data_IF_901753420262
#
_entry.id   IF_901753420262
#
_cell.length_a   1.000
_cell.length_b   1.000
_cell.length_c   1.000
_cell.angle_alpha   90.00
_cell.angle_beta   90.00
_cell.angle_gamma   90.00
#
_symmetry.space_group_name_H-M   'P 1'
#
loop_
_entity.id
_entity.type
_entity.pdbx_description
1 polymer ?
#
# COMPACT_ATOMS: atom_id res chain seq x y z
N UNK A 1 15.64 -14.09 14.99
CA UNK A 1 16.09 -13.16 13.63
C UNK A 1 14.89 -12.65 12.32
N UNK A 2 14.51 -14.26 12.31
CA UNK A 2 13.64 -14.53 11.22
C UNK A 2 12.23 -14.26 11.27
N UNK A 3 11.86 -14.46 13.07
CA UNK A 3 10.48 -13.80 13.16
C UNK A 3 10.23 -12.41 13.55
N UNK A 4 11.45 -11.64 13.31
CA UNK A 4 11.17 -9.93 13.28
C UNK A 4 10.96 -9.70 11.75
N UNK A 5 11.62 -10.41 10.83
CA UNK A 5 11.49 -9.64 9.37
C UNK A 5 9.71 -10.47 9.11
N UNK A 6 9.12 -11.38 9.69
CA UNK A 6 7.57 -11.62 9.22
C UNK A 6 6.82 -10.79 10.09
N UNK A 7 7.17 -9.63 11.23
CA UNK A 7 6.38 -9.25 11.95
C UNK A 7 6.27 -7.65 11.29
N UNK A 8 6.73 -7.69 10.28
CA UNK A 8 6.73 -5.92 9.49
C UNK A 8 6.44 -6.27 7.83
N UNK A 9 4.73 -6.56 7.96
CA UNK A 9 3.90 -6.75 6.62
C UNK A 9 4.61 -5.64 5.85
N UNK A 10 4.55 -6.21 4.31
CA UNK A 10 5.22 -5.08 3.14
C UNK A 10 3.57 -4.63 2.40
N UNK A 11 3.20 -3.47 2.44
CA UNK A 11 1.96 -3.32 1.69
C UNK A 11 2.27 -2.57 0.22
N UNK A 12 1.76 -3.18 -0.59
CA UNK A 12 2.28 -2.52 -2.17
C UNK A 12 1.05 -1.63 -2.46
N UNK A 13 1.33 -0.39 -2.72
CA UNK A 13 -0.34 0.71 -3.75
C UNK A 13 -0.13 0.09 -4.89
N UNK A 14 -1.47 -0.18 -5.47
CA UNK A 14 -1.21 -0.50 -6.37
C UNK A 14 -2.77 0.44 -7.11
N UNK A 15 -2.89 0.80 -8.60
CA UNK A 15 -3.56 1.51 -9.38
C UNK A 15 -3.38 2.45 -10.51
N UNK A 16 -4.47 2.81 -11.16
CA UNK A 16 -3.91 3.55 -12.20
C UNK A 16 -3.66 4.80 -11.62
N UNK A 17 -3.42 5.47 -12.83
CA UNK A 17 -2.07 7.15 -12.38
C UNK A 17 -3.87 7.99 -12.17
N UNK A 18 -3.44 8.82 -11.06
CA UNK A 18 -4.06 9.62 -10.34
C UNK A 18 -5.56 9.20 -9.76
N UNK A 19 -5.54 8.05 -9.52
CA UNK A 19 -6.13 7.79 -8.05
C UNK A 19 -5.90 8.25 -6.75
N UNK A 20 -4.51 8.60 -6.68
CA UNK A 20 -4.64 8.95 -4.83
C UNK A 20 -3.52 8.27 -4.40
N UNK A 21 -2.86 7.56 -5.02
CA UNK A 21 -1.60 6.62 -4.33
C UNK A 21 -0.32 7.18 -3.67
N UNK A 22 0.13 8.59 -3.97
CA UNK A 22 1.17 8.39 -3.76
C UNK A 22 0.74 9.77 -2.92
N UNK A 23 -0.57 10.23 -2.55
CA UNK A 23 -1.22 10.94 -1.20
C UNK A 23 -1.24 10.13 -0.34
N UNK A 24 -1.82 8.80 -0.26
CA UNK A 24 -2.16 7.71 0.37
C UNK A 24 -0.64 7.16 0.91
N UNK A 25 0.40 7.07 0.08
CA UNK A 25 2.11 6.25 0.41
C UNK A 25 2.05 7.58 1.56
N UNK A 26 2.27 9.09 1.10
CA UNK A 26 2.40 10.03 1.93
C UNK A 26 1.84 10.21 3.49
N UNK A 27 0.50 9.59 3.55
CA UNK A 27 -0.13 9.66 4.46
C UNK A 27 0.40 8.31 5.57
N UNK A 28 0.59 7.48 4.82
CA UNK A 28 1.24 5.93 5.22
C UNK A 28 2.45 6.18 6.28
N UNK A 29 3.39 6.82 5.16
CA UNK A 29 4.98 6.63 5.61
C UNK A 29 5.27 8.03 6.57
N UNK A 30 6.13 8.01 7.65
CA UNK A 30 7.32 8.58 8.26
C UNK A 30 8.32 9.30 7.55
N UNK A 31 8.82 8.58 6.75
CA UNK A 31 10.18 8.89 6.25
C UNK A 31 10.89 8.44 5.34
N UNK A 32 10.81 8.70 4.20
CA UNK A 32 11.15 7.69 3.12
C UNK A 32 12.19 7.70 2.59
N UNK A 33 13.14 8.76 3.30
CA UNK A 33 14.50 8.84 2.81
C UNK A 33 15.42 7.89 3.80
N UNK A 34 15.46 7.70 5.15
CA UNK A 34 15.82 7.08 6.49
C UNK A 34 15.82 5.28 5.64
N UNK A 35 14.55 4.93 5.17
CA UNK A 35 14.27 3.53 5.06
C UNK A 35 15.29 3.36 3.51
N UNK A 36 14.83 4.37 2.76
CA UNK A 36 15.63 3.53 1.28
C UNK A 36 17.12 3.50 1.46
N UNK A 37 17.90 3.97 2.11
CA UNK A 37 19.25 3.93 2.84
C UNK A 37 19.44 2.57 3.56
N UNK A 38 18.69 2.17 4.25
CA UNK A 38 18.92 0.86 5.14
C UNK A 38 18.79 -0.22 4.54
N UNK A 39 17.86 -0.70 3.41
CA UNK A 39 17.13 -1.60 2.59
C UNK A 39 18.55 -1.89 1.68
N UNK A 40 18.98 -2.86 1.29
CA UNK A 40 19.63 -3.67 0.24
C UNK A 40 19.07 -4.27 -0.38
N UNK A 41 19.11 -4.30 -1.42
CA UNK A 41 17.91 -4.82 -2.87
C UNK A 41 17.27 -4.07 -3.28
N UNK A 42 16.61 -3.02 -2.80
CA UNK A 42 15.45 -2.02 -3.26
C UNK A 42 15.62 -1.87 -4.44
N UNK A 43 14.69 -1.76 -5.49
CA UNK A 43 14.92 -1.65 -6.86
C UNK A 43 14.97 -0.12 -6.60
N UNK A 44 15.54 0.63 -7.55
CA UNK A 44 15.04 2.19 -7.46
C UNK A 44 14.48 2.70 -8.64
N UNK A 45 13.01 1.69 -9.08
CA UNK A 45 12.40 2.21 -9.62
C UNK A 45 11.09 2.33 -9.19
N UNK A 46 11.07 1.85 -7.57
CA UNK A 46 9.88 2.40 -6.87
C UNK A 46 10.52 2.86 -5.62
N UNK A 47 8.84 3.68 -4.79
CA UNK A 47 9.04 4.35 -4.38
C UNK A 47 8.92 3.50 -2.72
N UNK A 48 9.50 3.35 -1.86
CA UNK A 48 9.40 2.65 -0.12
C UNK A 48 9.56 3.84 0.33
N UNK A 49 8.48 3.27 1.49
CA UNK A 49 8.74 4.36 3.15
C UNK A 49 8.15 3.28 4.14
N UNK A 50 8.34 3.42 5.32
CA UNK A 50 8.09 3.08 6.26
C UNK A 50 6.52 3.94 6.83
N UNK A 51 6.14 3.04 7.81
CA UNK A 51 4.63 3.42 8.40
C UNK A 51 4.77 2.36 10.14
N UNK A 52 4.35 3.44 11.06
CA UNK A 52 3.79 2.73 11.91
C UNK A 52 2.62 3.15 12.41
N UNK A 53 1.26 2.27 12.48
CA UNK A 53 0.28 2.35 13.07
C UNK A 53 -0.01 1.39 14.50
N UNK A 54 -0.81 1.60 15.60
CA UNK A 54 -1.09 0.95 16.19
C UNK A 54 -0.47 -0.25 16.95
N UNK A 55 0.63 0.75 17.06
CA UNK A 55 1.83 -0.18 17.69
C UNK A 55 2.37 -1.09 16.84
N UNK A 56 1.98 -1.06 15.28
CA UNK A 56 2.24 -1.98 14.03
C UNK A 56 3.27 -1.14 13.29
N UNK A 57 4.50 -1.73 12.98
CA UNK A 57 5.33 -1.07 12.20
C UNK A 57 4.89 -1.94 10.68
N UNK A 58 5.07 -1.36 9.43
CA UNK A 58 4.60 -1.98 7.97
C UNK A 58 6.05 -1.10 7.00
N UNK A 59 6.20 -1.56 6.14
CA UNK A 59 6.83 -1.19 5.13
C UNK A 59 5.74 -0.68 3.75
N UNK A 60 5.91 0.24 3.10
CA UNK A 60 4.78 0.64 1.81
C UNK A 60 5.84 0.74 0.25
N UNK A 61 5.17 0.37 -0.49
CA UNK A 61 5.57 0.30 -2.30
C UNK A 61 4.50 1.28 -2.48
N UNK A 62 5.07 2.43 -3.29
CA UNK A 62 4.16 2.52 -3.85
C UNK A 62 5.13 2.70 -5.63
N UNK A 63 3.87 1.68 -6.37
CA UNK A 63 4.58 1.61 -7.55
C UNK A 63 4.75 2.28 -8.96
N UNK A 64 3.30 3.85 -8.58
CA UNK A 64 3.45 4.99 -9.76
C UNK A 64 4.68 5.76 -9.16
N UNK A 65 5.20 5.91 -8.13
CA UNK A 65 5.88 7.29 -7.51
C UNK A 65 7.08 7.69 -8.64
N UNK A 66 7.56 6.95 -9.44
CA UNK A 66 9.38 7.27 -9.88
C UNK A 66 9.23 7.95 -10.95
N UNK A 67 8.67 8.35 -11.93
CA UNK A 67 9.03 8.94 -13.32
C UNK A 67 8.26 9.85 -13.43
N UNK A 68 7.30 9.92 -12.38
CA UNK A 68 6.07 11.45 -12.53
C UNK A 68 5.28 10.44 -13.95
N UNK A 69 5.77 9.35 -14.10
CA UNK A 69 4.74 9.03 -15.28
C UNK A 69 3.34 8.38 -15.38
N UNK A 70 2.64 9.27 -15.21
CA UNK A 70 0.65 9.29 -14.98
C UNK A 70 0.75 9.40 -15.98
N UNK A 71 1.56 8.65 -17.31
CA UNK A 71 1.23 9.12 -18.88
C UNK A 71 1.65 7.37 -19.43
N UNK A 72 0.04 6.89 -18.98
CA UNK A 72 -0.16 5.61 -20.24
C UNK A 72 0.05 4.71 -18.82
N UNK A 73 -1.10 3.72 -19.16
CA UNK A 73 -1.14 2.48 -18.66
C UNK A 73 -0.42 1.40 -19.74
N UNK A 74 0.75 1.17 -19.87
CA UNK A 74 1.10 0.41 -20.77
C UNK A 74 1.53 -0.59 -20.30
N UNK A 75 2.46 -1.85 -20.90
CA UNK A 75 2.94 -2.84 -20.58
C UNK A 75 3.91 -2.49 -19.29
N UNK A 76 4.62 -1.69 -19.16
CA UNK A 76 5.66 -1.39 -18.30
C UNK A 76 5.27 -1.09 -16.72
N UNK A 77 3.70 -0.18 -16.46
CA UNK A 77 3.41 0.12 -15.27
C UNK A 77 2.84 -0.96 -14.75
N UNK A 78 1.70 -2.03 -15.92
CA UNK A 78 1.79 -3.35 -15.40
C UNK A 78 2.79 -4.44 -14.73
N UNK A 79 3.60 -4.25 -15.36
CA UNK A 79 5.26 -5.09 -15.27
C UNK A 79 5.71 -4.34 -13.66
N UNK A 80 5.62 -3.21 -13.38
CA UNK A 80 5.76 -2.60 -12.09
C UNK A 80 5.50 -3.16 -10.81
N UNK A 81 3.85 -3.23 -11.24
CA UNK A 81 2.30 -3.31 -10.86
C UNK A 81 2.79 -5.14 -10.00
N UNK A 82 3.20 -5.62 -10.97
CA UNK A 82 3.09 -7.27 -10.76
C UNK A 82 4.09 -7.43 -9.81
N UNK A 83 5.66 -6.60 -10.13
CA UNK A 83 6.54 -7.15 -9.34
C UNK A 83 6.89 -6.40 -8.00
N UNK A 84 6.28 -5.39 -7.49
CA UNK A 84 5.20 -5.22 -6.32
C UNK A 84 4.55 -6.20 -5.31
N UNK A 85 3.73 -6.50 -6.23
CA UNK A 85 2.84 -7.43 -5.67
C UNK A 85 3.76 -8.71 -5.53
N UNK A 86 4.33 -9.27 -6.12
CA UNK A 86 5.47 -10.51 -5.49
C UNK A 86 6.12 -10.42 -4.35
N UNK A 87 6.79 -9.27 -3.84
CA UNK A 87 7.20 -8.67 -2.85
C UNK A 87 6.58 -8.13 -1.57
N UNK A 88 4.65 -8.08 -1.75
CA UNK A 88 4.44 -7.71 -0.83
C UNK A 88 3.34 -8.91 -0.02
N UNK A 89 2.88 -8.59 1.38
CA UNK A 89 2.20 -9.44 1.87
C UNK A 89 0.31 -8.85 1.59
N UNK A 90 0.70 -7.84 1.80
CA UNK A 90 -0.75 -6.92 1.33
C UNK A 90 -0.65 -6.02 0.03
N UNK A 91 -1.87 -6.02 -0.26
CA UNK A 91 -2.07 -5.04 -1.46
C UNK A 91 -2.85 -4.61 -1.36
N UNK A 92 -3.00 -2.82 -1.68
CA UNK A 92 -4.10 -2.02 -1.85
C UNK A 92 -4.20 -1.60 -2.90
N UNK A 93 -5.67 -2.06 -3.29
CA UNK A 93 -5.87 -1.81 -4.61
C UNK A 93 -6.31 -0.32 -4.51
N UNK A 94 -5.75 0.92 -5.09
CA UNK A 94 -6.25 1.72 -5.16
C UNK A 94 -7.21 2.61 -6.32
N UNK A 95 -8.71 3.12 -6.08
CA UNK A 95 -9.84 3.15 -7.27
C UNK A 95 -10.19 4.63 -6.61
N UNK A 96 -10.33 5.18 -8.09
CA UNK A 96 -11.32 6.51 -7.81
C UNK A 96 -12.72 6.85 -7.92
N UNK A 97 -13.05 6.91 -7.00
CA UNK A 97 -14.65 6.57 -6.84
C UNK A 97 -15.99 7.68 -7.63
N UNK A 98 -14.90 9.16 -8.10
CA UNK A 98 -15.44 10.14 -9.25
C UNK A 98 -15.02 9.50 -10.16
N UNK A 99 -14.66 9.21 -10.86
CA UNK A 99 -14.26 8.75 -12.35
C UNK A 99 -15.04 7.61 -12.67
N UNK A 100 -15.45 6.54 -11.66
CA UNK A 100 -16.47 5.15 -11.41
C UNK A 100 -14.94 4.43 -11.93
N UNK A 101 -15.16 3.08 -12.15
CA UNK A 101 -14.70 2.17 -12.70
C UNK A 101 -14.20 2.11 -14.19
N UNK A 102 -13.13 1.64 -14.55
CA UNK A 102 -12.53 2.19 -16.15
C UNK A 102 -11.55 1.07 -16.30
N UNK A 103 -11.29 0.52 -17.86
CA UNK A 103 -11.35 -0.60 -17.97
C UNK A 103 -10.09 -1.19 -17.57
N UNK A 104 -8.59 0.21 -17.43
CA UNK A 104 -7.67 0.00 -16.58
C UNK A 104 -7.71 -0.45 -15.19
N UNK A 105 -8.63 -0.47 -14.55
CA UNK A 105 -9.08 -0.85 -13.52
C UNK A 105 -9.52 -2.43 -13.27
N UNK A 106 -10.37 -2.35 -14.23
CA UNK A 106 -10.69 -4.02 -14.51
C UNK A 106 -9.29 -4.54 -15.11
N UNK A 107 -8.43 -4.93 -15.89
CA UNK A 107 -7.04 -4.80 -15.86
C UNK A 107 -6.74 -5.13 -14.99
N UNK A 108 -6.22 -4.36 -14.20
CA UNK A 108 -5.53 -4.29 -12.86
C UNK A 108 -6.30 -5.22 -11.72
N UNK A 109 -7.43 -5.13 -11.90
CA UNK A 109 -8.38 -6.10 -11.04
C UNK A 109 -7.82 -7.45 -11.35
N UNK A 110 -7.94 -7.67 -12.41
CA UNK A 110 -7.56 -9.29 -13.27
C UNK A 110 -6.22 -9.76 -12.54
N UNK A 111 -5.39 -8.86 -13.09
CA UNK A 111 -4.11 -9.32 -12.89
C UNK A 111 -3.98 -9.37 -10.76
N UNK A 112 -4.78 -8.82 -10.54
CA UNK A 112 -4.40 -8.69 -9.03
C UNK A 112 -5.14 -10.38 -8.31
N UNK A 113 -6.35 -10.66 -9.39
CA UNK A 113 -6.72 -11.99 -8.99
C UNK A 113 -6.28 -13.25 -9.42
N UNK A 114 -5.18 -13.55 -9.84
CA UNK A 114 -4.31 -13.91 -10.49
C UNK A 114 -2.92 -14.36 -9.25
N UNK A 115 -3.01 -13.40 -8.72
CA UNK A 115 -1.82 -13.44 -7.52
C UNK A 115 -2.32 -13.96 -6.64
N UNK A 116 -1.72 -14.87 -5.85
CA UNK A 116 -1.99 -15.26 -4.46
C UNK A 116 -1.79 -14.15 -3.45
N UNK A 117 -2.34 -13.09 -3.38
CA UNK A 117 -2.31 -12.12 -2.25
C UNK A 117 -3.25 -11.72 -1.53
N UNK A 118 -3.19 -11.26 -0.28
CA UNK A 118 -4.72 -10.25 0.00
C UNK A 118 -4.87 -9.09 -0.29
N UNK A 119 -5.59 -8.73 -1.31
CA UNK A 119 -5.76 -7.51 -2.13
C UNK A 119 -7.10 -6.71 -1.24
N UNK A 120 -7.53 -5.99 -0.87
CA UNK A 120 -8.10 -4.93 -0.42
C UNK A 120 -8.35 -3.66 -1.53
N UNK A 121 -9.65 -3.41 -2.01
CA UNK A 121 -9.89 -2.56 -2.76
C UNK A 121 -9.99 -0.85 -1.44
N UNK A 122 -9.17 0.26 -2.42
CA UNK A 122 -9.58 0.84 -1.68
C UNK A 122 -10.13 2.42 -2.59
N UNK A 123 -11.54 2.62 -2.21
CA UNK A 123 -12.22 3.61 -2.80
C UNK A 123 -12.00 4.77 -2.54
N UNK A 124 -11.10 5.26 -2.96
CA UNK A 124 -10.41 7.29 -2.37
C UNK A 124 -11.63 8.40 -3.30
N UNK A 125 -11.48 9.02 -2.86
CA UNK A 125 -11.67 10.76 -3.15
C UNK A 125 -13.86 10.12 -3.40
N UNK A 126 -14.63 9.76 -1.87
CA UNK A 126 -15.10 9.71 -1.60
C UNK A 126 -15.97 10.61 -1.36
N UNK A 127 -15.71 11.74 -0.37
CA UNK A 127 -16.11 12.99 -0.06
C UNK A 127 -16.65 13.51 -1.41
N UNK A 128 -17.82 14.25 -0.63
CA UNK A 128 -19.15 14.41 -0.87
C UNK A 128 -20.23 13.40 -2.23
N UNK A 129 -19.64 12.02 -2.44
CA UNK A 129 -20.02 11.09 -3.10
C UNK A 129 -21.16 10.68 -2.15
N UNK A 130 -22.53 10.32 -2.36
CA UNK A 130 -23.16 8.56 -1.94
C UNK A 130 -22.28 7.68 -1.72
N UNK A 131 -21.97 7.07 -0.65
CA UNK A 131 -21.10 5.66 -0.82
C UNK A 131 -21.66 5.12 -1.13
N UNK A 132 -22.73 4.59 -0.99
CA UNK A 132 -23.38 3.13 -1.54
C UNK A 132 -23.73 3.09 -3.08
N UNK A 133 -23.96 4.56 -3.52
CA UNK A 133 -24.28 4.53 -4.94
C UNK A 133 -22.68 4.76 -5.66
N UNK A 134 -21.35 5.16 -4.73
CA UNK A 134 -19.84 5.15 -5.22
C UNK A 134 -19.30 3.83 -5.69
N UNK A 135 -19.63 3.20 -4.64
CA UNK A 135 -19.18 1.26 -4.56
C UNK A 135 -19.77 0.66 -4.93
N UNK A 136 -21.43 0.76 -5.89
CA UNK A 136 -21.83 -0.37 -6.22
C UNK A 136 -21.15 -0.82 -7.33
N UNK A 137 -20.55 -0.27 -8.34
CA UNK A 137 -19.69 -1.03 -9.21
C UNK A 137 -18.35 -1.70 -8.66
N UNK A 138 -18.01 -1.56 -7.53
CA UNK A 138 -16.71 -1.76 -7.66
C UNK A 138 -16.86 -3.13 -6.67
N UNK A 139 -18.05 -3.59 -6.28
CA UNK A 139 -18.49 -4.67 -5.24
C UNK A 139 -18.40 -5.91 -6.20
N UNK A 140 -18.65 -5.73 -7.68
CA UNK A 140 -18.27 -6.71 -8.35
C UNK A 140 -16.87 -7.16 -8.64
N UNK A 141 -16.34 -6.92 -8.09
CA UNK A 141 -14.79 -6.96 -8.46
C UNK A 141 -14.41 -8.37 -7.09
N UNK A 142 -14.62 -7.98 -6.45
CA UNK A 142 -14.82 -9.54 -5.56
C UNK A 142 -13.25 -9.74 -4.44
N UNK A 143 -13.17 -8.37 -4.16
CA UNK A 143 -11.66 -8.50 -3.55
C UNK A 143 -11.95 -8.08 -1.63
N UNK A 144 -11.02 -8.71 -1.06
CA UNK A 144 -11.73 -9.23 0.61
C UNK A 144 -12.40 -7.56 0.99
N UNK A 145 -11.82 -6.84 1.05
CA UNK A 145 -12.57 -5.88 1.86
C UNK A 145 -12.80 -4.35 0.70
N UNK A 146 -13.73 -3.61 1.09
CA UNK A 146 -13.77 -2.54 0.13
C UNK A 146 -13.79 -1.06 1.14
N UNK A 147 -12.93 -0.11 1.35
CA UNK A 147 -12.46 0.60 2.12
C UNK A 147 -12.49 2.44 1.75
N UNK A 148 -14.23 2.91 1.89
CA UNK A 148 -13.85 3.88 1.44
C UNK A 148 -13.22 5.40 2.38
N UNK A 149 -12.70 5.68 1.38
CA UNK A 149 -11.55 6.69 2.19
C UNK A 149 -10.87 8.64 1.11
N UNK A 150 -10.61 9.38 1.63
CA UNK A 150 -10.62 10.50 1.26
C UNK A 150 -9.10 11.21 1.69
N UNK A 151 -8.30 10.07 0.94
CA UNK A 151 -6.92 10.11 1.39
C UNK A 151 -6.16 11.73 1.43
N UNK A 152 -6.85 12.63 0.93
CA UNK A 152 -6.41 13.97 0.79
C UNK A 152 -6.42 14.94 2.29
N UNK A 153 -7.55 14.54 3.15
CA UNK A 153 -8.04 14.96 4.19
C UNK A 153 -7.71 13.22 5.44
N UNK A 154 -7.21 12.28 4.91
CA UNK A 154 -7.46 11.43 6.20
C UNK A 154 -8.42 10.25 5.86
N UNK A 155 -9.33 10.75 5.55
CA UNK A 155 -10.42 10.17 6.23
C UNK A 155 -10.57 8.26 5.86
N UNK A 156 -11.16 7.38 6.57
CA UNK A 156 -10.94 6.06 6.39
C UNK A 156 -9.64 5.49 6.29
N UNK A 157 -8.67 6.54 6.55
CA UNK A 157 -7.38 5.68 6.06
C UNK A 157 -7.14 4.69 7.26
N UNK A 158 -7.18 5.62 8.71
CA UNK A 158 -6.95 4.80 10.21
C UNK A 158 -7.81 3.46 10.09
N UNK A 159 -8.88 3.62 9.81
CA UNK A 159 -10.03 2.90 10.11
C UNK A 159 -9.65 1.41 8.69
N UNK A 160 -9.11 2.00 8.13
CA UNK A 160 -8.66 1.00 6.63
C UNK A 160 -7.39 0.35 7.52
N UNK A 161 -6.16 0.80 7.90
CA UNK A 161 -4.99 0.36 8.49
C UNK A 161 -5.65 -0.80 9.49
N UNK A 162 -6.46 -0.04 10.80
CA UNK A 162 -6.71 -0.87 11.90
C UNK A 162 -7.37 -2.74 10.68
N UNK A 163 -7.91 -2.32 10.22
CA UNK A 163 -8.16 -3.74 9.67
C UNK A 163 -7.27 -4.68 8.89
N UNK A 164 -6.56 -3.70 8.31
CA UNK A 164 -5.48 -4.36 7.62
C UNK A 164 -4.39 -4.80 7.98
N UNK A 165 -4.25 -4.09 9.40
CA UNK A 165 -2.85 -4.84 9.76
C UNK A 165 -3.64 -5.45 11.13
N UNK A 166 -4.90 -5.86 11.55
CA UNK A 166 -5.08 -6.84 12.52
C UNK A 166 -4.56 -8.31 12.87
N UNK A 167 -4.46 -8.75 11.52
CA UNK A 167 -4.13 -10.07 11.23
C UNK A 167 -2.58 -9.83 11.87
N UNK A 168 -1.88 -9.28 12.14
CA UNK A 168 -0.48 -9.43 12.03
C UNK A 168 -0.20 -8.75 13.90
N UNK A 169 1.18 -9.42 14.63
CA UNK A 169 0.89 -8.92 15.85
C UNK A 169 1.62 -7.69 15.97
N UNK A 170 2.08 -7.03 17.18
CA UNK A 170 2.37 -5.68 17.50
C UNK A 170 3.60 -5.37 17.41
N UNK A 171 4.32 -4.71 17.09
CA UNK A 171 5.98 -5.13 16.96
C UNK A 171 6.62 -4.50 17.92
N UNK A 172 7.83 -5.72 18.75
CA UNK A 172 7.60 -5.29 19.69
C UNK A 172 9.47 -4.75 19.35
N UNK A 173 9.90 -4.07 19.40
CA UNK A 173 11.60 -3.56 19.17
C UNK A 173 12.14 -4.26 19.80
N UNK A 174 13.66 -5.16 19.51
CA UNK A 174 13.86 -6.00 20.05
C UNK A 174 14.84 -5.13 21.00
N UNK A 175 14.67 -5.76 22.80
CA UNK A 175 15.55 -4.89 23.76
C UNK A 175 16.80 -4.80 23.07
N UNK A 176 17.60 -3.55 23.30
CA UNK A 176 18.45 -3.26 22.66
C UNK A 176 19.36 -4.01 24.16
N UNK A 177 20.02 -5.08 24.21
CA UNK A 177 20.53 -5.58 25.24
C UNK A 177 22.40 -4.97 25.78
N UNK A 178 22.62 -4.82 26.49
CA UNK A 178 23.73 -3.69 26.62
C UNK A 178 24.40 -3.96 26.24
N UNK A 179 24.56 -5.11 25.69
CA UNK A 179 26.07 -5.70 24.73
C UNK A 179 26.15 -5.12 24.21
N UNK A 180 24.59 -4.55 23.11
CA UNK A 180 25.39 -3.79 21.37
C UNK A 180 26.10 -2.35 21.90
N UNK A 181 25.91 -1.75 22.74
CA UNK A 181 26.37 -0.63 23.27
C UNK A 181 28.38 -0.64 23.55
N UNK A 182 28.35 -1.67 24.32
CA UNK A 182 29.76 -1.98 24.70
C UNK A 182 30.59 -2.40 23.18
N UNK A 183 29.82 -3.09 22.73
CA UNK A 183 30.58 -3.13 21.29
C UNK A 183 31.57 -1.95 20.44
N UNK A 184 30.47 -1.14 20.76
CA UNK A 184 30.75 0.39 19.82
C UNK A 184 31.85 1.20 20.48
N UNK A 185 32.33 0.44 21.74
CA UNK A 185 33.31 1.55 22.86
C UNK A 185 35.01 1.49 22.02
#
# INVERSE_FOLDING_TARGET
MWHLRLMIPVIALVGRPNVGKSTLFNRLTRSRDALVANFSGLTRDRKYGDGEMFDRRFMVIDTGGISGEEQGIDAEMADQSLLAMDEADIVLFIVDCRSGVTSADYMIAEKLRRKNRKVYLVANKIDGLDPAAALADFYQMGFLGMFPTTATHGRGVRSMMEEVLSPYPDYIEPEDDGSKGIKIG
#
